data_IF_909619393285
#
_entry.id   IF_909619393285
#
_cell.length_a   1.000
_cell.length_b   1.000
_cell.length_c   1.000
_cell.angle_alpha   90.00
_cell.angle_beta   90.00
_cell.angle_gamma   90.00
#
_symmetry.space_group_name_H-M   'P 1'
#
loop_
_entity.id
_entity.type
_entity.pdbx_description
1 polymer ?
#
# COMPACT_ATOMS: atom_id res chain seq x y z
N UNK A 1 -18.26 17.41 14.61
CA UNK A 1 -17.44 17.01 14.77
C UNK A 1 -16.80 16.36 13.95
N UNK A 2 -16.97 16.30 13.82
CA UNK A 2 -16.52 15.17 12.98
C UNK A 2 -15.86 15.06 11.75
N UNK A 3 -15.67 16.57 10.91
CA UNK A 3 -14.46 15.92 9.92
C UNK A 3 -12.87 15.55 10.67
N UNK A 4 -12.81 16.07 11.96
CA UNK A 4 -11.73 15.75 12.57
C UNK A 4 -11.60 14.24 13.39
N UNK A 5 -13.02 14.29 13.94
CA UNK A 5 -13.01 12.43 14.15
C UNK A 5 -12.83 11.75 13.11
N UNK A 6 -13.11 12.07 11.72
CA UNK A 6 -13.12 10.45 10.45
C UNK A 6 -11.67 11.24 10.24
N UNK A 7 -11.26 12.26 10.12
CA UNK A 7 -9.95 12.04 9.54
C UNK A 7 -8.94 11.26 10.95
N UNK A 8 -9.14 11.11 11.74
CA UNK A 8 -8.06 10.83 13.04
C UNK A 8 -8.31 9.22 13.22
N UNK A 9 -9.12 9.40 12.42
CA UNK A 9 -9.82 7.48 12.30
C UNK A 9 -9.43 6.85 10.98
N UNK A 10 -9.43 7.72 10.14
CA UNK A 10 -8.13 7.08 8.82
C UNK A 10 -7.06 7.17 8.80
N UNK A 11 -6.53 7.86 10.03
CA UNK A 11 -4.98 8.05 10.03
C UNK A 11 -4.59 7.06 10.98
N UNK A 12 -5.33 6.72 12.63
CA UNK A 12 -5.07 5.54 12.96
C UNK A 12 -5.09 4.50 12.42
N UNK A 13 -6.63 4.14 11.56
CA UNK A 13 -6.41 2.87 10.79
C UNK A 13 -5.37 2.53 9.83
N UNK A 14 -4.68 3.63 8.85
CA UNK A 14 -3.46 3.58 8.37
C UNK A 14 -2.27 3.31 9.49
N UNK A 15 -2.05 3.70 10.11
CA UNK A 15 -0.70 3.42 11.07
C UNK A 15 -1.31 1.94 11.59
N UNK A 16 -2.06 1.33 12.08
CA UNK A 16 -2.46 0.43 12.41
C UNK A 16 -1.88 -0.76 11.36
N UNK A 17 -2.71 -0.46 10.34
CA UNK A 17 -2.08 -1.46 8.73
C UNK A 17 -0.84 -1.27 8.35
N UNK A 18 0.08 -0.30 8.92
CA UNK A 18 1.31 -0.34 8.74
C UNK A 18 1.83 -1.04 9.46
N UNK A 19 2.02 -1.21 11.08
CA UNK A 19 2.38 -1.78 11.95
C UNK A 19 1.72 -3.79 11.48
N UNK A 20 0.69 -3.78 11.06
CA UNK A 20 0.50 -4.78 11.01
C UNK A 20 1.10 -6.17 9.85
N UNK A 21 1.57 -4.91 8.59
CA UNK A 21 2.42 -5.34 7.58
C UNK A 21 4.32 -5.70 7.87
N UNK A 22 4.74 -4.44 8.88
CA UNK A 22 5.55 -4.59 8.96
C UNK A 22 5.69 -5.88 10.26
N UNK A 23 4.85 -6.23 11.23
CA UNK A 23 4.69 -7.45 11.83
C UNK A 23 4.48 -8.86 11.55
N UNK A 24 3.65 -8.78 9.41
CA UNK A 24 3.43 -9.68 9.15
C UNK A 24 1.99 -10.39 9.75
N UNK A 25 1.60 -9.40 10.15
CA UNK A 25 -0.16 -9.69 10.28
C UNK A 25 -0.66 -9.71 9.18
N UNK A 26 -0.36 -8.70 8.30
CA UNK A 26 -1.65 -8.24 7.20
C UNK A 26 -0.18 -8.65 5.95
N UNK A 27 -0.99 -9.35 4.87
CA UNK A 27 -0.92 -9.43 3.56
C UNK A 27 -0.66 -8.54 2.26
N UNK A 28 0.26 -8.17 2.40
CA UNK A 28 0.04 -7.20 1.12
C UNK A 28 -0.19 -7.43 -0.15
N UNK A 29 -0.44 -8.62 -0.20
CA UNK A 29 -0.85 -8.89 -1.92
C UNK A 29 -2.45 -8.87 -1.47
N UNK A 30 -2.94 -8.89 -0.37
CA UNK A 30 -4.47 -8.76 -0.37
C UNK A 30 -4.74 -7.69 0.03
N UNK A 31 -3.97 -6.51 0.01
CA UNK A 31 -4.49 -5.15 0.73
C UNK A 31 -4.17 -4.97 -1.13
N UNK A 32 -3.29 -5.38 -1.47
CA UNK A 32 -3.18 -4.66 -3.42
C UNK A 32 -4.74 -5.27 -3.90
N UNK A 33 -4.92 -6.50 -3.94
CA UNK A 33 -5.84 -6.81 -4.75
C UNK A 33 -7.75 -6.50 -4.26
N UNK A 34 -7.23 -6.37 -3.25
CA UNK A 34 -8.94 -5.76 -2.26
C UNK A 34 -8.57 -4.92 -1.19
N UNK A 35 -8.36 -3.39 -1.63
CA UNK A 35 -7.97 -2.51 -0.69
C UNK A 35 -8.99 -1.65 -0.21
N UNK A 36 -8.61 -1.44 1.30
CA UNK A 36 -10.09 -1.05 2.14
C UNK A 36 -10.12 0.59 1.78
N UNK A 37 -11.19 0.89 2.11
CA UNK A 37 -11.48 2.21 1.44
C UNK A 37 -10.67 3.52 2.04
N UNK A 38 -10.34 3.10 3.23
CA UNK A 38 -9.57 4.29 3.99
C UNK A 38 -7.96 4.10 3.58
N UNK A 39 -7.53 2.93 2.71
CA UNK A 39 -6.12 2.73 2.12
C UNK A 39 -6.27 3.41 0.94
N UNK A 40 -7.37 3.54 -0.03
CA UNK A 40 -7.75 3.91 -1.49
C UNK A 40 -7.01 4.77 -1.85
N UNK A 41 -6.65 6.34 -1.14
CA UNK A 41 -6.23 7.47 -1.36
C UNK A 41 -4.53 7.35 -0.72
N UNK A 42 -4.27 6.45 0.00
CA UNK A 42 -2.89 6.06 0.29
C UNK A 42 -1.84 6.07 -1.07
N UNK A 43 -0.49 6.66 -1.09
CA UNK A 43 0.34 6.41 -2.35
C UNK A 43 0.94 4.73 -1.20
N UNK A 44 0.97 4.24 -3.04
CA UNK A 44 1.23 3.55 -3.28
C UNK A 44 2.55 3.01 -2.35
N UNK A 45 3.56 3.59 -2.94
CA UNK A 45 4.98 3.60 -2.13
C UNK A 45 5.20 3.71 -1.00
N UNK A 46 4.30 4.31 -0.08
CA UNK A 46 3.81 4.83 1.10
C UNK A 46 3.81 3.12 1.64
N UNK A 47 2.69 2.55 1.23
CA UNK A 47 2.13 0.88 1.80
C UNK A 47 3.27 0.30 1.27
N UNK A 48 3.97 -0.07 0.38
CA UNK A 48 5.30 -0.95 0.27
C UNK A 48 6.19 -0.71 0.90
N UNK A 49 6.25 0.50 1.23
CA UNK A 49 7.65 0.66 2.31
C UNK A 49 7.13 -0.09 3.54
N UNK A 50 5.88 -0.35 4.03
CA UNK A 50 5.77 -0.62 5.27
C UNK A 50 6.39 -1.97 5.16
N UNK A 51 6.29 -2.91 4.04
CA UNK A 51 6.94 -4.56 4.16
C UNK A 51 7.59 -4.53 4.54
N UNK A 52 8.22 -5.44 5.54
CA UNK A 52 9.82 -5.89 5.84
C UNK A 52 10.74 -5.94 4.34
N UNK A 53 11.49 -5.92 5.05
CA UNK A 53 12.70 -6.47 3.73
C UNK A 53 12.60 -5.21 2.84
N UNK A 54 11.45 -4.43 2.46
CA UNK A 54 11.53 -3.66 1.42
C UNK A 54 12.22 -2.17 1.89
N UNK A 55 13.19 -1.88 1.28
CA UNK A 55 13.76 -0.21 1.03
C UNK A 55 13.20 0.39 0.00
N UNK A 56 13.47 1.27 0.29
CA UNK A 56 13.28 2.80 -0.68
C UNK A 56 13.46 2.29 -2.15
N UNK A 57 15.13 1.79 -2.54
CA UNK A 57 15.22 1.32 -3.60
C UNK A 57 14.80 0.49 -4.33
N UNK A 58 14.60 -0.85 -2.99
CA UNK A 58 13.69 -2.18 -3.88
C UNK A 58 12.37 -1.61 -4.17
N UNK A 59 11.42 -0.86 -3.56
CA UNK A 59 10.56 -0.31 -3.77
C UNK A 59 10.36 0.47 -5.40
N UNK A 60 11.64 0.99 -5.28
CA UNK A 60 11.74 2.37 -6.64
C UNK A 60 11.82 1.09 -7.66
N UNK A 61 12.33 0.32 -7.57
CA UNK A 61 12.71 -0.56 -8.71
C UNK A 61 11.80 -1.51 -9.12
N UNK A 62 10.81 -1.58 -8.52
CA UNK A 62 9.94 -2.54 -8.34
C UNK A 62 8.69 -1.80 -9.01
N UNK A 63 8.55 -0.50 -8.46
CA UNK A 63 7.27 0.37 -9.26
C UNK A 63 7.85 0.94 -10.96
N UNK A 64 9.34 1.36 -10.80
CA UNK A 64 9.49 1.32 -11.97
C UNK A 64 9.66 -0.02 -13.20
N UNK A 65 9.56 -1.37 -12.55
CA UNK A 65 9.36 -2.79 -13.27
C UNK A 65 7.85 -2.18 -13.91
N UNK A 66 7.01 -2.21 -13.13
CA UNK A 66 5.74 -1.75 -13.23
C UNK A 66 4.89 -0.87 -13.93
N UNK A 67 5.56 0.28 -14.23
CA UNK A 67 5.34 1.02 -14.87
C UNK A 67 4.63 2.12 -13.91
N UNK A 68 4.90 2.17 -12.43
CA UNK A 68 3.77 2.53 -11.42
C UNK A 68 4.64 3.92 -11.18
N UNK A 69 3.33 4.84 -11.23
CA UNK A 69 4.63 6.07 -10.29
C UNK A 69 4.45 6.16 -8.96
N UNK A 70 5.22 6.62 -7.81
CA UNK A 70 5.76 6.74 -6.97
C UNK A 70 4.44 7.55 -6.05
N UNK A 71 4.15 8.47 -6.95
CA UNK A 71 2.82 9.53 -6.37
C UNK A 71 1.52 8.64 -6.44
N UNK A 72 1.24 7.19 -7.73
CA UNK A 72 -0.10 6.70 -7.47
C UNK A 72 -0.71 6.19 -6.44
N UNK A 73 -2.06 6.40 -6.37
CA UNK A 73 -2.56 5.87 -5.00
C UNK A 73 -2.86 4.49 -5.32
N UNK A 74 -3.41 3.43 -3.68
CA UNK A 74 -3.72 2.42 -3.99
C UNK A 74 -4.66 2.25 -4.94
N UNK A 75 -6.12 3.00 -4.53
CA UNK A 75 -6.88 2.68 -5.29
C UNK A 75 -7.20 3.35 -6.71
N UNK A 76 -5.91 4.03 -7.24
CA UNK A 76 -5.67 5.06 -8.64
C UNK A 76 -4.96 3.65 -9.41
N UNK A 77 -4.64 2.52 -8.97
CA UNK A 77 -4.04 1.29 -10.02
C UNK A 77 -4.83 0.51 -10.69
N UNK A 78 -4.40 0.10 -12.15
CA UNK A 78 -5.18 -0.71 -12.87
C UNK A 78 -5.03 -1.83 -12.24
N UNK A 79 -5.53 -2.82 -13.14
CA UNK A 79 -5.72 -3.91 -12.81
C UNK A 79 -4.58 -4.74 -13.09
N UNK A 80 -3.97 -4.56 -14.40
CA UNK A 80 -2.75 -5.07 -14.65
C UNK A 80 -1.35 -4.94 -13.74
N UNK A 81 -1.72 -3.30 -13.22
CA UNK A 81 -0.35 -3.09 -12.24
C UNK A 81 -0.44 -3.67 -11.04
N UNK A 82 -2.10 -3.62 -10.65
CA UNK A 82 -1.97 -3.98 -9.67
C UNK A 82 -1.52 -5.80 -9.57
N UNK A 83 -1.99 -6.07 -10.63
CA UNK A 83 -1.97 -7.72 -11.16
C UNK A 83 0.02 -7.93 -10.62
N UNK A 84 0.49 -7.16 -11.46
CA UNK A 84 2.16 -7.23 -11.43
C UNK A 84 2.90 -6.92 -9.93
N UNK A 85 1.85 -5.89 -9.41
CA UNK A 85 2.70 -5.72 -8.04
C UNK A 85 2.44 -7.03 -6.91
N UNK A 86 1.37 -7.84 -7.04
CA UNK A 86 1.08 -8.77 -6.62
C UNK A 86 2.23 -9.97 -6.97
N UNK A 87 2.35 -9.88 -8.32
CA UNK A 87 3.49 -11.33 -8.77
C UNK A 87 4.73 -10.76 -7.98
N UNK A 88 4.76 -9.39 -7.46
CA UNK A 88 6.61 -9.12 -7.21
C UNK A 88 6.40 -9.91 -5.65
N UNK A 89 5.30 -9.73 -5.08
CA UNK A 89 5.02 -9.99 -3.74
C UNK A 89 4.98 -11.03 -3.19
N UNK A 90 4.57 -12.38 -4.03
CA UNK A 90 4.14 -13.81 -4.10
C UNK A 90 5.20 -14.58 -3.62
N UNK A 91 6.22 -13.94 -3.94
CA UNK A 91 8.00 -14.90 -3.76
C UNK A 91 8.34 -15.53 -2.42
#
# INVERSE_FOLDING_TARGET
MDALSEANRIRTKRAQLKKDLRAGRQNVNVLLLSPPDYIQSAKVSDMLLAVPKYGHVKVNKILAQCRISPSKTIGGLSQRQRAELVSHFRK
#
